data_IF_831785637595
#
_entry.id   IF_831785637595
#
_cell.length_a   1.000
_cell.length_b   1.000
_cell.length_c   1.000
_cell.angle_alpha   90.00
_cell.angle_beta   90.00
_cell.angle_gamma   90.00
#
_symmetry.space_group_name_H-M   'P 1'
#
loop_
_entity.id
_entity.type
_entity.pdbx_description
1 polymer ?
#
# COMPACT_ATOMS: atom_id res chain seq x y z
N UNK A 1 14.85 17.75 0.06
CA UNK A 1 14.43 17.33 1.31
C UNK A 1 13.46 16.08 1.34
N UNK A 2 13.93 14.90 1.51
CA UNK A 2 12.64 14.25 1.79
C UNK A 2 11.58 13.79 3.53
N UNK A 3 10.63 13.81 3.27
CA UNK A 3 9.86 13.83 4.90
C UNK A 3 10.36 12.32 4.96
N UNK A 4 10.83 12.05 6.50
CA UNK A 4 11.13 10.57 6.94
C UNK A 4 9.73 10.04 6.76
N UNK A 5 9.49 8.97 6.02
CA UNK A 5 8.46 8.05 6.36
C UNK A 5 7.60 7.86 7.80
N UNK A 6 6.45 7.84 7.63
CA UNK A 6 5.82 7.93 9.32
C UNK A 6 4.43 7.01 8.82
N UNK A 7 4.61 6.22 10.11
CA UNK A 7 3.10 4.98 10.39
C UNK A 7 2.42 5.99 10.91
N UNK A 8 1.19 6.58 10.22
CA UNK A 8 -0.14 7.11 10.74
C UNK A 8 -0.73 6.30 11.47
N UNK A 9 -1.79 6.89 12.22
CA UNK A 9 -2.56 6.14 12.96
C UNK A 9 -4.21 6.03 11.93
N UNK A 10 -4.09 5.18 11.31
CA UNK A 10 -5.58 5.64 10.55
C UNK A 10 -6.84 4.61 11.15
N UNK A 11 -7.01 4.69 12.31
CA UNK A 11 -8.01 3.81 13.66
C UNK A 11 -9.18 4.77 13.24
N UNK A 12 -11.01 4.55 12.94
CA UNK A 12 -11.79 5.11 13.02
C UNK A 12 -12.18 5.49 11.59
N UNK A 13 -11.54 5.01 10.57
CA UNK A 13 -11.37 5.77 8.94
C UNK A 13 -12.52 4.63 8.60
N UNK A 14 -13.29 4.94 7.72
CA UNK A 14 -13.95 3.59 7.08
C UNK A 14 -13.45 3.23 5.32
N UNK A 15 -13.53 2.31 5.41
CA UNK A 15 -13.18 1.73 3.82
C UNK A 15 -13.76 0.73 3.73
N UNK A 16 -13.80 0.58 2.42
CA UNK A 16 -15.16 -0.46 1.37
C UNK A 16 -14.34 -1.68 0.85
N UNK A 17 -13.49 -1.44 0.75
CA UNK A 17 -12.43 -2.81 0.36
C UNK A 17 -11.14 -2.80 1.68
N UNK A 18 -10.38 -4.30 1.85
CA UNK A 18 -9.38 -4.51 2.77
C UNK A 18 -9.26 -6.04 2.09
N UNK A 19 -7.93 -6.01 2.62
CA UNK A 19 -7.18 -7.35 2.35
C UNK A 19 -6.22 -7.72 3.53
N UNK A 20 -6.29 -8.75 4.63
CA UNK A 20 -5.84 -9.29 5.87
C UNK A 20 -4.88 -10.46 5.56
N UNK A 21 -3.28 -9.90 5.34
CA UNK A 21 -2.26 -11.25 5.68
C UNK A 21 -1.75 -11.52 7.02
N UNK A 22 -1.93 -12.85 6.91
CA UNK A 22 -1.16 -13.00 8.07
C UNK A 22 0.18 -13.43 7.97
N UNK A 23 1.38 -12.13 8.59
CA UNK A 23 2.59 -12.43 8.37
C UNK A 23 3.44 -12.97 9.86
N UNK A 24 4.69 -13.80 9.41
CA UNK A 24 5.59 -14.28 10.07
C UNK A 24 6.52 -13.09 10.29
N UNK A 25 7.40 -13.75 11.50
CA UNK A 25 8.20 -12.80 12.31
C UNK A 25 9.43 -12.28 10.88
N UNK A 26 9.67 -12.77 10.02
CA UNK A 26 10.91 -12.37 8.99
C UNK A 26 10.10 -11.98 7.95
N UNK A 27 8.68 -12.06 7.31
CA UNK A 27 8.56 -11.37 6.29
C UNK A 27 8.02 -9.84 7.15
N UNK A 28 7.40 -9.99 9.10
CA UNK A 28 7.64 -8.60 9.41
C UNK A 28 9.02 -7.85 9.12
N UNK A 29 10.15 -8.42 10.30
CA UNK A 29 11.10 -8.03 9.96
C UNK A 29 11.96 -7.53 8.85
N UNK A 30 11.58 -8.01 7.51
CA UNK A 30 12.11 -7.28 6.18
C UNK A 30 10.87 -6.07 5.90
N UNK A 31 9.75 -6.14 6.34
CA UNK A 31 9.07 -5.01 6.01
C UNK A 31 9.65 -3.76 6.76
N UNK A 32 10.10 -4.06 8.29
CA UNK A 32 10.56 -2.95 9.10
C UNK A 32 11.74 -2.46 8.84
N UNK A 33 13.01 -2.86 7.99
CA UNK A 33 13.94 -3.07 7.34
C UNK A 33 13.49 -1.82 5.99
N UNK A 34 12.75 -2.11 5.27
CA UNK A 34 12.57 -2.05 3.85
C UNK A 34 11.70 -0.55 4.60
N UNK A 35 11.25 -0.23 5.89
CA UNK A 35 10.75 1.16 6.14
C UNK A 35 11.44 1.85 6.47
N UNK A 36 12.47 1.31 7.14
CA UNK A 36 13.76 2.58 7.89
C UNK A 36 14.55 2.91 6.78
N UNK A 37 14.58 2.12 5.80
CA UNK A 37 15.31 2.78 4.67
C UNK A 37 14.71 3.63 3.88
N UNK A 38 15.20 5.11 3.71
CA UNK A 38 15.11 6.36 2.89
C UNK A 38 14.84 6.16 1.61
N UNK A 39 13.56 6.48 1.38
CA UNK A 39 13.73 5.98 -0.23
C UNK A 39 13.97 7.52 -1.39
N UNK A 40 15.14 7.26 -1.99
CA UNK A 40 15.79 8.52 -2.47
C UNK A 40 15.50 9.36 -3.18
N UNK A 41 14.40 8.62 -3.94
CA UNK A 41 13.49 9.41 -5.28
C UNK A 41 11.84 8.98 -4.90
N UNK A 42 10.89 9.98 -5.17
CA UNK A 42 9.67 9.99 -5.37
C UNK A 42 9.86 9.95 -6.91
N UNK A 43 9.02 9.05 -7.26
CA UNK A 43 8.28 9.48 -8.69
C UNK A 43 6.69 9.05 -9.21
N UNK A 44 6.28 10.15 -9.70
CA UNK A 44 4.40 9.74 -9.79
C UNK A 44 4.07 8.76 -10.33
N UNK A 45 5.20 8.17 -11.26
CA UNK A 45 4.47 6.63 -12.01
C UNK A 45 4.57 5.58 -11.09
N UNK A 46 5.32 5.45 -10.63
CA UNK A 46 6.08 3.95 -10.18
C UNK A 46 6.70 3.37 -8.49
N UNK A 47 6.95 5.49 -8.10
CA UNK A 47 7.42 5.30 -6.76
C UNK A 47 6.87 6.42 -5.96
N UNK A 48 5.64 6.25 -6.03
CA UNK A 48 4.67 7.27 -5.49
C UNK A 48 4.26 5.95 -4.04
N UNK A 49 3.34 6.67 -3.53
CA UNK A 49 2.65 6.27 -2.35
C UNK A 49 2.38 4.65 -2.23
N UNK A 50 1.71 4.17 -3.52
CA UNK A 50 1.28 2.96 -3.67
C UNK A 50 2.30 2.15 -4.22
N UNK A 51 3.18 2.57 -5.30
CA UNK A 51 4.27 2.25 -5.34
C UNK A 51 5.07 1.47 -4.15
N UNK A 52 5.71 2.48 -3.26
CA UNK A 52 6.24 2.50 -2.42
C UNK A 52 5.36 1.10 -1.31
N UNK A 53 3.98 1.48 -1.29
CA UNK A 53 3.52 -0.20 -0.57
C UNK A 53 3.66 -1.02 -1.15
N UNK A 54 3.51 -1.42 -2.41
CA UNK A 54 3.54 -2.47 -2.95
C UNK A 54 4.97 -2.83 -2.80
N UNK A 55 6.38 -2.07 -3.26
CA UNK A 55 7.55 -2.61 -3.05
C UNK A 55 7.90 -3.24 -1.59
N UNK A 56 6.70 -2.55 -0.52
CA UNK A 56 7.40 -2.46 0.91
C UNK A 56 6.87 -4.08 0.85
N UNK A 57 5.36 -4.09 0.43
CA UNK A 57 5.07 -6.02 0.73
C UNK A 57 5.65 -6.75 0.33
N UNK A 58 5.99 -6.56 -1.45
CA UNK A 58 6.99 -7.65 -2.00
C UNK A 58 8.42 -7.76 -1.68
N UNK A 59 9.20 -6.69 -1.33
CA UNK A 59 10.48 -7.28 -0.10
C UNK A 59 9.73 -7.96 1.03
N UNK A 60 8.78 -7.84 1.46
CA UNK A 60 8.63 -8.25 2.97
C UNK A 60 8.32 -9.91 2.51
N UNK A 61 7.56 -10.27 1.10
CA UNK A 61 7.32 -11.79 0.71
C UNK A 61 5.65 -11.35 0.82
N UNK A 62 5.14 -10.44 1.03
CA UNK A 62 3.61 -9.84 1.53
C UNK A 62 2.91 -10.08 0.04
N UNK A 63 2.16 -10.88 -0.33
CA UNK A 63 1.55 -10.71 -2.16
C UNK A 63 0.38 -9.81 -1.81
N UNK A 64 0.87 -8.27 -2.16
CA UNK A 64 -0.24 -7.22 -2.36
C UNK A 64 -0.04 -7.22 -3.79
N UNK A 65 -1.49 -7.04 -4.42
CA UNK A 65 -1.81 -7.27 -5.94
C UNK A 65 -1.36 -5.82 -6.43
N UNK A 66 -1.61 -5.98 -7.92
CA UNK A 66 -0.82 -4.80 -8.70
C UNK A 66 -1.64 -3.97 -8.71
N UNK A 67 -1.47 -2.73 -8.33
CA UNK A 67 -2.24 -1.71 -8.37
C UNK A 67 -2.38 -0.60 -9.42
N UNK A 68 -1.35 -1.25 -10.27
CA UNK A 68 -1.48 -0.31 -11.59
C UNK A 68 -2.18 0.11 -12.64
N UNK A 69 -2.75 1.22 -13.30
CA UNK A 69 -4.06 1.64 -13.36
C UNK A 69 -3.67 2.63 -14.63
N UNK A 70 -4.10 2.37 -15.65
CA UNK A 70 -3.75 3.50 -16.81
C UNK A 70 -4.45 4.97 -16.43
N UNK A 71 -3.44 5.96 -16.55
CA UNK A 71 -3.53 7.36 -15.76
C UNK A 71 -3.65 8.07 -17.46
N UNK A 72 -4.29 9.50 -16.93
CA UNK A 72 -4.37 10.45 -18.17
C UNK A 72 -5.26 10.32 -19.37
N UNK A 73 -5.94 10.96 -20.33
CA UNK A 73 -6.68 11.04 -21.53
C UNK A 73 -6.21 10.42 -22.90
N UNK A 74 -6.59 9.79 -23.71
CA UNK A 74 -6.60 9.74 -25.14
C UNK A 74 -6.22 10.76 -25.62
N UNK A 75 -4.93 11.00 -25.84
CA UNK A 75 -5.11 12.28 -26.74
C UNK A 75 -3.06 12.67 -26.48
N UNK A 76 -3.06 14.46 -27.33
CA UNK A 76 -1.97 14.74 -26.77
C UNK A 76 -1.72 14.90 -25.05
N UNK A 77 -0.51 14.68 -24.60
CA UNK A 77 -0.35 14.66 -23.62
C UNK A 77 -0.41 13.33 -23.12
N UNK A 78 -0.76 12.27 -23.42
CA UNK A 78 -1.10 10.60 -23.84
C UNK A 78 -1.69 9.96 -22.30
N UNK A 79 -2.04 8.78 -22.51
CA UNK A 79 -2.27 7.90 -21.16
C UNK A 79 -1.30 6.87 -20.84
N UNK A 80 -0.46 6.63 -20.22
CA UNK A 80 0.54 5.76 -18.95
C UNK A 80 -0.17 5.07 -17.92
N UNK A 81 0.76 4.03 -17.67
CA UNK A 81 0.39 3.08 -16.92
C UNK A 81 1.11 3.61 -15.79
N UNK A 82 0.78 3.58 -14.56
CA UNK A 82 1.18 4.29 -13.35
C UNK A 82 0.50 3.74 -12.01
N UNK A 83 1.40 3.55 -11.01
CA UNK A 83 0.49 2.24 -9.57
C UNK A 83 -0.48 3.57 -9.11
N UNK A 84 -1.44 3.40 -8.70
CA UNK A 84 -2.74 4.09 -8.00
C UNK A 84 -3.11 3.55 -7.07
N UNK A 85 -4.22 4.35 -5.99
CA UNK A 85 -4.77 3.90 -5.12
C UNK A 85 -6.07 3.10 -5.31
N UNK A 86 -6.32 4.10 -6.36
CA UNK A 86 -7.46 3.42 -7.31
C UNK A 86 -7.24 2.32 -7.98
N UNK A 87 -6.27 1.75 -8.28
CA UNK A 87 -5.66 0.48 -9.25
C UNK A 87 -6.16 -0.32 -8.38
N UNK A 88 -4.98 -0.21 -7.20
CA UNK A 88 -5.13 -0.92 -6.08
C UNK A 88 -6.00 -1.36 -4.90
N UNK A 89 -7.32 0.05 -5.37
CA UNK A 89 -8.64 -0.55 -4.66
C UNK A 89 -9.97 -1.20 -5.67
N UNK A 90 -8.84 -1.25 -6.97
CA UNK A 90 -9.92 -2.29 -7.91
C UNK A 90 -9.36 -3.10 -8.24
N UNK A 91 -7.97 -3.61 -8.09
CA UNK A 91 -7.52 -4.99 -7.99
C UNK A 91 -7.81 -5.66 -6.57
N UNK A 92 -8.15 -5.11 -5.16
CA UNK A 92 -8.35 -5.79 -4.42
C UNK A 92 -10.16 -5.72 -4.58
N UNK A 93 -10.99 -5.45 -5.04
CA UNK A 93 -12.75 -5.76 -5.21
C UNK A 93 -12.08 -7.06 -6.60
N UNK A 94 -11.64 -7.01 -7.13
CA UNK A 94 -11.48 -8.17 -8.01
C UNK A 94 -11.05 -9.46 -7.69
N UNK A 95 -10.44 -9.60 -6.16
CA UNK A 95 -10.09 -10.55 -5.51
C UNK A 95 -10.92 -10.99 -4.83
N UNK A 96 -13.01 -10.33 -4.42
CA UNK A 96 -13.49 -10.60 -4.39
C UNK A 96 -13.82 -12.48 -3.75
N UNK A 97 -13.84 -12.72 -2.80
CA UNK A 97 -14.58 -14.17 -2.64
C UNK A 97 -13.01 -15.30 -2.34
N UNK A 98 -11.53 -14.37 -2.10
CA UNK A 98 -10.67 -14.81 -1.75
C UNK A 98 -10.37 -14.94 -0.47
N UNK A 99 -9.54 -15.80 0.43
CA UNK A 99 -9.00 -15.62 1.83
C UNK A 99 -8.76 -14.12 2.11
N UNK A 100 -9.52 -13.70 2.99
CA UNK A 100 -8.63 -12.03 3.74
C UNK A 100 -8.67 -10.99 3.37
N UNK A 101 -9.69 -11.43 2.04
CA UNK A 101 -10.49 -9.89 1.14
C UNK A 101 -12.02 -10.08 1.52
N UNK A 102 -11.85 -8.57 2.44
CA UNK A 102 -13.46 -8.22 2.58
C UNK A 102 -13.59 -6.81 1.57
N UNK A 103 -15.00 -6.97 0.92
CA UNK A 103 -15.93 -5.90 0.24
C UNK A 103 -16.65 -5.68 0.78
N UNK A 104 -17.11 -5.84 1.84
CA UNK A 104 -18.12 -5.71 2.38
C UNK A 104 -18.15 -4.21 3.43
N UNK A 105 -16.77 -3.41 3.14
CA UNK A 105 -16.45 -2.51 4.28
C UNK A 105 -16.38 -3.06 5.95
N UNK A 106 -15.98 -1.59 6.07
CA UNK A 106 -15.85 -1.28 7.61
C UNK A 106 -15.27 0.07 8.20
N UNK A 107 -15.18 0.17 9.42
CA UNK A 107 -14.35 0.59 10.01
C UNK A 107 -12.96 0.45 10.21
N UNK A 108 -11.53 0.93 10.29
CA UNK A 108 -9.91 0.25 10.73
C UNK A 108 -10.64 0.77 12.64
N UNK A 109 -10.04 -1.15 12.96
CA UNK A 109 -9.73 -0.98 14.14
C UNK A 109 -8.80 -0.16 14.62
N UNK A 110 -9.09 0.08 16.16
CA UNK A 110 -7.67 0.96 17.14
C UNK A 110 -6.69 0.30 16.90
N UNK A 111 -5.14 0.86 16.68
CA UNK A 111 -4.35 0.68 16.64
C UNK A 111 -3.80 -0.16 18.12
N UNK A 112 -3.16 -1.01 18.36
CA UNK A 112 -2.56 -0.73 19.65
C UNK A 112 -1.24 -0.01 19.68
N UNK A 113 -1.08 1.37 19.60
CA UNK A 113 -0.26 2.26 19.58
C UNK A 113 0.18 2.08 18.28
N UNK A 114 1.28 3.27 18.26
CA UNK A 114 2.23 3.47 16.78
C UNK A 114 3.08 2.44 17.00
N UNK A 115 3.51 1.85 15.58
CA UNK A 115 4.94 1.03 15.55
C UNK A 115 6.26 2.40 15.15
N UNK A 116 6.48 3.16 16.29
CA UNK A 116 7.31 4.20 16.25
C UNK A 116 9.07 3.58 16.69
N UNK A 117 9.49 3.53 15.91
CA UNK A 117 11.06 3.24 15.96
C UNK A 117 11.44 4.27 16.71
N UNK A 118 11.64 4.17 18.18
CA UNK A 118 12.73 5.10 18.98
C UNK A 118 14.20 5.56 17.93
N UNK A 119 14.23 7.00 17.87
CA UNK A 119 15.37 7.99 17.54
C UNK A 119 16.16 7.44 18.56
#
# INVERSE_FOLDING_TARGET
MHAPGKLADNSQLDYNVSITYNVNSVQFANLINYLNEPLLTYDLIDMNCTGYAEAACHYAGIPLPDGSATVGLAGPGGATVAQTPAGLGSSLDNMKGQSGVNTNGGTIPTTHGPCNQKA
#
